data_IF_154992364320
#
_entry.id   IF_154992364320
#
_cell.length_a   1.000
_cell.length_b   1.000
_cell.length_c   1.000
_cell.angle_alpha   90.00
_cell.angle_beta   90.00
_cell.angle_gamma   90.00
#
_symmetry.space_group_name_H-M   'P 1'
#
loop_
_entity.id
_entity.type
_entity.pdbx_description
1 polymer ?
#
# COMPACT_ATOMS: atom_id res chain seq x y z
N UNK A 1 19.00 -10.00 -9.38
CA UNK A 1 18.81 -11.21 -9.73
C UNK A 1 19.24 -12.23 -10.35
N UNK A 2 19.01 -13.31 -9.34
CA UNK A 2 20.12 -14.12 -10.18
C UNK A 2 19.64 -15.82 -10.59
N UNK A 3 20.32 -17.08 -10.60
CA UNK A 3 20.15 -18.29 -10.95
C UNK A 3 19.09 -18.98 -10.00
N UNK A 4 19.30 -18.35 -8.40
CA UNK A 4 18.72 -18.84 -7.34
C UNK A 4 17.44 -19.38 -7.48
N UNK A 5 16.43 -18.38 -7.93
CA UNK A 5 14.89 -18.59 -8.91
C UNK A 5 15.06 -19.64 -10.25
N UNK A 6 14.44 -20.62 -10.20
CA UNK A 6 14.25 -21.29 -10.93
C UNK A 6 13.38 -21.15 -12.01
N UNK A 7 13.09 -20.13 -12.06
CA UNK A 7 11.85 -19.59 -12.94
C UNK A 7 12.36 -18.16 -13.79
N UNK A 8 13.47 -17.85 -13.23
CA UNK A 8 14.18 -16.77 -14.19
C UNK A 8 14.76 -17.18 -15.47
N UNK A 9 14.50 -16.32 -16.23
CA UNK A 9 15.05 -16.35 -17.76
C UNK A 9 16.34 -15.17 -17.92
N UNK A 10 17.44 -15.45 -18.89
CA UNK A 10 18.21 -14.48 -19.32
C UNK A 10 18.17 -14.28 -20.77
N UNK A 11 18.13 -13.15 -21.51
CA UNK A 11 18.15 -13.19 -23.10
C UNK A 11 19.89 -12.89 -23.44
N UNK A 12 20.23 -13.29 -25.03
CA UNK A 12 21.65 -13.16 -25.43
C UNK A 12 22.46 -12.35 -24.93
N UNK A 13 22.55 -11.21 -24.04
CA UNK A 13 23.49 -10.28 -23.17
C UNK A 13 23.14 -10.46 -21.95
N UNK A 14 22.84 -11.64 -21.66
CA UNK A 14 22.39 -12.07 -19.57
C UNK A 14 21.72 -11.24 -18.97
N UNK A 15 20.66 -10.20 -19.21
CA UNK A 15 19.99 -9.56 -18.83
C UNK A 15 18.46 -10.16 -18.20
N UNK A 16 18.17 -10.55 -17.18
CA UNK A 16 16.93 -11.01 -16.78
C UNK A 16 15.52 -10.35 -17.22
N UNK A 17 14.36 -11.67 -17.36
CA UNK A 17 13.28 -10.83 -17.58
C UNK A 17 12.65 -9.92 -17.02
N UNK A 18 12.40 -9.90 -15.59
CA UNK A 18 12.40 -8.99 -14.58
C UNK A 18 12.68 -7.45 -15.22
N UNK A 19 14.05 -7.54 -15.28
CA UNK A 19 15.15 -6.46 -15.80
C UNK A 19 14.77 -5.85 -17.35
N UNK A 20 14.24 -6.75 -18.38
CA UNK A 20 13.99 -6.40 -19.31
C UNK A 20 12.46 -6.02 -19.26
N UNK A 21 11.17 -6.61 -18.20
CA UNK A 21 10.07 -6.43 -18.11
C UNK A 21 10.25 -4.53 -17.22
N UNK A 22 11.07 -3.98 -16.59
CA UNK A 22 10.90 -3.14 -15.81
C UNK A 22 11.55 -1.88 -17.20
N UNK A 23 12.61 -2.39 -17.81
CA UNK A 23 12.64 -1.30 -19.32
C UNK A 23 11.32 -1.37 -20.17
N UNK A 24 10.98 -1.90 -20.78
CA UNK A 24 9.54 -2.17 -21.46
C UNK A 24 8.32 -1.78 -20.67
N UNK A 25 8.01 -1.95 -19.54
CA UNK A 25 6.78 -2.04 -19.12
C UNK A 25 6.53 -1.02 -17.98
N UNK A 26 7.30 -0.71 -16.62
CA UNK A 26 7.39 -0.23 -15.96
C UNK A 26 8.01 0.98 -16.13
N UNK A 27 9.34 1.35 -16.17
CA UNK A 27 9.83 2.36 -16.82
C UNK A 27 9.34 3.41 -17.64
N UNK A 28 8.72 2.99 -18.56
CA UNK A 28 7.36 3.88 -19.90
C UNK A 28 6.29 4.63 -18.45
N UNK A 29 6.07 3.80 -17.81
CA UNK A 29 5.14 4.67 -16.95
C UNK A 29 4.91 4.64 -15.67
N UNK A 30 6.37 4.82 -15.26
CA UNK A 30 6.60 5.58 -13.78
C UNK A 30 7.02 6.98 -14.11
N UNK A 31 6.26 7.16 -14.40
CA UNK A 31 6.14 8.76 -13.95
C UNK A 31 6.39 9.32 -12.19
N UNK A 32 7.46 9.81 -12.17
CA UNK A 32 7.63 9.93 -10.67
C UNK A 32 7.46 11.90 -10.40
N UNK A 33 7.89 12.73 -11.76
CA UNK A 33 8.05 14.17 -11.85
C UNK A 33 6.41 14.65 -11.67
N UNK A 34 6.34 16.01 -12.46
CA UNK A 34 5.18 16.90 -12.46
C UNK A 34 3.98 15.69 -13.21
N UNK A 35 4.57 15.30 -14.10
CA UNK A 35 3.09 14.38 -15.12
C UNK A 35 2.93 13.33 -14.23
N UNK A 36 3.51 12.81 -12.73
CA UNK A 36 3.29 11.61 -11.81
C UNK A 36 2.24 12.91 -11.20
N UNK A 37 2.56 13.71 -10.41
CA UNK A 37 1.92 14.80 -9.75
C UNK A 37 0.45 14.89 -10.30
N UNK A 38 0.24 15.43 -11.68
CA UNK A 38 -0.84 15.58 -11.81
C UNK A 38 -2.12 14.22 -12.04
N UNK A 39 -1.41 13.16 -12.86
CA UNK A 39 -2.29 12.18 -12.58
C UNK A 39 -2.34 11.84 -11.06
N UNK A 40 -1.94 11.60 -10.09
CA UNK A 40 -1.91 11.42 -8.58
C UNK A 40 -3.32 12.83 -8.44
N UNK A 41 -3.37 13.85 -8.54
CA UNK A 41 -4.15 15.22 -8.23
C UNK A 41 -5.55 14.66 -8.62
N UNK A 42 -5.55 14.34 -9.94
CA UNK A 42 -6.81 14.10 -10.41
C UNK A 42 -7.35 12.76 -10.28
N UNK A 43 -6.52 11.80 -9.73
CA UNK A 43 -7.44 10.51 -9.23
C UNK A 43 -7.45 10.88 -7.44
N UNK A 44 -7.08 11.56 -6.44
CA UNK A 44 -7.20 12.19 -5.56
C UNK A 44 -8.45 13.05 -5.14
N UNK A 45 -8.58 13.98 -6.64
CA UNK A 45 -10.26 14.70 -6.75
C UNK A 45 -11.06 13.66 -7.07
N UNK A 46 -11.24 12.93 -7.85
CA UNK A 46 -11.70 11.40 -8.04
C UNK A 46 -12.54 11.01 -7.03
N UNK A 47 -11.44 10.65 -6.40
CA UNK A 47 -11.52 9.89 -4.92
C UNK A 47 -12.86 10.90 -3.90
N UNK A 48 -12.34 12.05 -3.62
CA UNK A 48 -13.28 13.22 -2.82
C UNK A 48 -14.67 13.36 -3.55
N UNK A 49 -14.72 13.78 -4.59
CA UNK A 49 -16.06 13.47 -5.34
C UNK A 49 -16.84 12.62 -4.94
N UNK A 50 -16.32 11.33 -5.08
CA UNK A 50 -17.12 10.02 -5.32
C UNK A 50 -17.58 9.57 -3.38
N UNK A 51 -16.37 10.34 -2.47
CA UNK A 51 -16.64 10.51 -1.09
C UNK A 51 -17.75 11.50 -0.33
N UNK A 52 -18.07 12.22 -1.53
CA UNK A 52 -19.20 13.17 -1.07
C UNK A 52 -20.34 12.72 -0.28
N UNK A 53 -20.53 13.03 0.51
CA UNK A 53 -21.91 12.32 1.46
C UNK A 53 -21.58 11.32 2.11
N UNK A 54 -20.57 10.76 1.99
CA UNK A 54 -20.29 9.72 2.84
C UNK A 54 -19.19 9.68 4.27
N UNK A 55 -19.39 8.81 4.89
CA UNK A 55 -18.27 8.99 6.39
C UNK A 55 -17.34 8.91 5.81
N UNK A 56 -16.82 7.99 4.81
CA UNK A 56 -15.20 7.67 4.05
C UNK A 56 -15.04 8.01 2.83
N UNK A 57 -13.80 8.16 2.04
CA UNK A 57 -13.89 8.10 0.49
C UNK A 57 -12.97 7.43 0.15
N UNK A 58 -12.30 6.71 0.84
CA UNK A 58 -11.50 5.80 0.60
C UNK A 58 -11.30 4.39 1.60
N UNK A 59 -10.80 3.37 1.36
CA UNK A 59 -10.11 2.60 2.34
C UNK A 59 -8.57 2.23 2.16
N UNK A 60 -7.96 2.08 3.29
CA UNK A 60 -6.63 2.11 3.29
C UNK A 60 -6.43 0.54 4.54
N UNK A 61 -5.65 -0.02 3.81
CA UNK A 61 -5.53 -1.51 4.43
C UNK A 61 -3.64 -1.06 5.50
N UNK A 62 -3.77 -1.15 6.65
CA UNK A 62 -2.88 -1.07 7.61
C UNK A 62 -2.48 -2.33 8.08
N UNK A 63 -1.05 -2.37 7.61
CA UNK A 63 0.08 -3.23 8.56
C UNK A 63 0.54 -3.44 9.58
N UNK A 64 1.06 -1.64 9.53
CA UNK A 64 1.73 -1.39 10.98
C UNK A 64 3.00 -1.49 10.30
N UNK A 65 3.78 -2.06 8.80
CA UNK A 65 4.39 -1.57 7.99
C UNK A 65 4.97 0.01 7.67
N UNK A 66 6.02 0.32 7.28
CA UNK A 66 6.87 1.29 6.85
C UNK A 66 5.41 1.93 5.92
N UNK A 67 5.48 0.84 4.63
CA UNK A 67 5.27 1.70 3.82
C UNK A 67 3.55 1.85 3.85
N UNK A 68 3.16 1.13 4.29
CA UNK A 68 1.25 1.24 4.62
C UNK A 68 0.93 2.69 5.63
N UNK A 69 1.93 2.90 6.76
CA UNK A 69 2.26 3.67 7.25
C UNK A 69 1.95 5.19 6.44
N UNK A 70 3.30 5.08 5.95
CA UNK A 70 3.43 6.38 4.90
C UNK A 70 2.63 6.71 3.76
N UNK A 71 1.83 5.76 3.48
CA UNK A 71 0.66 6.31 2.52
C UNK A 71 -0.35 6.28 3.41
N UNK A 72 -0.63 6.07 4.47
CA UNK A 72 -2.00 6.60 5.37
C UNK A 72 -1.49 8.16 5.80
N UNK A 73 0.40 8.17 6.22
CA UNK A 73 0.74 9.37 6.30
C UNK A 73 0.26 10.43 5.17
N UNK A 74 0.41 10.32 3.68
CA UNK A 74 0.02 11.11 2.90
C UNK A 74 -0.91 11.77 2.35
N UNK A 75 -2.20 10.48 2.25
CA UNK A 75 -3.45 10.41 2.58
C UNK A 75 -3.88 11.44 3.26
N UNK A 76 -3.65 11.25 4.81
CA UNK A 76 -4.42 12.45 5.78
C UNK A 76 -3.72 13.56 5.67
N UNK A 77 -2.21 13.64 5.56
CA UNK A 77 -1.59 14.81 5.87
C UNK A 77 -1.96 15.86 4.57
N UNK A 78 -1.21 15.23 3.47
CA UNK A 78 -0.47 15.85 1.92
C UNK A 78 -2.06 16.04 1.43
N UNK A 79 -2.49 14.69 1.16
CA UNK A 79 -4.15 15.02 0.06
C UNK A 79 -5.65 14.93 1.14
N UNK A 80 -5.70 15.48 2.66
CA UNK A 80 -6.33 15.89 2.96
C UNK A 80 -7.44 14.87 2.35
N UNK A 81 -7.20 13.53 2.55
CA UNK A 81 -8.71 12.63 2.49
C UNK A 81 -9.05 11.54 3.74
N UNK A 82 -10.12 11.13 4.03
CA UNK A 82 -10.69 10.26 4.73
C UNK A 82 -10.89 9.19 4.74
N UNK A 83 -9.83 8.64 5.16
CA UNK A 83 -9.77 6.64 4.97
C UNK A 83 -10.91 6.26 5.72
N UNK A 84 -11.38 5.19 5.53
CA UNK A 84 -11.04 3.85 6.65
C UNK A 84 -10.46 3.00 6.56
N UNK A 85 -9.65 2.89 7.77
CA UNK A 85 -8.28 2.63 7.86
C UNK A 85 -8.88 1.11 8.59
N UNK A 86 -8.37 -0.47 7.70
CA UNK A 86 -9.07 -1.18 7.84
C UNK A 86 -7.64 -1.91 8.18
N UNK A 87 -7.64 -3.22 9.20
CA UNK A 87 -6.57 -3.76 9.62
C UNK A 87 -7.42 -5.04 9.52
N UNK A 88 -5.94 -6.42 9.14
CA UNK A 88 -6.60 -7.68 9.09
C UNK A 88 -5.66 -8.44 9.85
N UNK A 89 -5.84 -8.84 11.29
CA UNK A 89 -5.33 -9.55 12.02
C UNK A 89 -4.89 -10.78 11.71
N UNK A 90 -3.94 -11.35 11.42
CA UNK A 90 -3.55 -13.18 11.18
C UNK A 90 -3.19 -14.05 12.22
N UNK A 91 -2.90 -13.23 13.56
CA UNK A 91 -2.88 -13.72 14.85
C UNK A 91 -1.02 -13.49 14.76
N UNK A 92 -0.27 -13.33 14.03
CA UNK A 92 1.40 -13.16 14.24
C UNK A 92 1.75 -11.74 13.99
N UNK A 93 1.16 -11.11 14.06
CA UNK A 93 1.50 -9.23 14.36
C UNK A 93 2.55 -9.26 14.86
N UNK A 94 3.98 -8.64 14.91
CA UNK A 94 4.58 -8.13 15.94
C UNK A 94 4.26 -7.00 16.47
N UNK A 95 5.66 -7.07 18.09
CA UNK A 95 4.42 -6.25 18.68
C UNK A 95 4.78 -4.70 18.14
N UNK A 96 6.03 -4.69 17.30
CA UNK A 96 6.07 -3.31 16.29
C UNK A 96 5.44 -2.61 15.69
N UNK A 97 4.40 -3.94 14.51
CA UNK A 97 3.46 -3.54 14.25
C UNK A 97 2.80 -3.01 14.35
N UNK A 98 1.81 -3.74 15.75
CA UNK A 98 0.86 -3.49 16.27
C UNK A 98 1.20 -1.64 17.33
N UNK A 99 2.06 -1.48 17.87
CA UNK A 99 2.31 -0.31 18.20
C UNK A 99 2.72 0.96 17.58
N UNK A 100 3.35 0.14 15.88
CA UNK A 100 2.99 1.41 14.95
C UNK A 100 1.73 2.20 14.15
N UNK A 101 0.82 1.15 14.69
CA UNK A 101 -0.87 0.94 13.99
C UNK A 101 -1.13 1.82 15.35
N UNK A 102 -0.64 1.59 16.09
CA UNK A 102 -1.99 2.68 17.21
C UNK A 102 -1.11 3.80 17.47
N UNK A 103 0.39 4.22 17.00
CA UNK A 103 0.70 5.60 16.89
C UNK A 103 0.17 6.28 15.44
N UNK A 104 0.26 5.51 14.93
CA UNK A 104 -0.55 6.11 13.34
C UNK A 104 -2.02 6.22 13.59
N UNK A 105 -2.63 5.92 14.38
CA UNK A 105 -4.27 5.98 14.57
C UNK A 105 -4.56 7.26 15.25
N UNK A 106 -3.61 6.72 16.64
CA UNK A 106 -3.76 7.90 17.69
C UNK A 106 -3.18 9.36 16.94
N UNK A 107 -1.98 9.24 16.40
CA UNK A 107 -1.55 10.96 15.98
C UNK A 107 -2.33 11.29 14.91
N UNK A 108 -3.12 10.70 13.87
CA UNK A 108 -3.61 10.96 12.79
C UNK A 108 -5.43 11.53 13.10
N UNK A 109 -5.53 10.49 14.21
CA UNK A 109 -7.56 10.94 15.06
C UNK A 109 -8.41 10.22 13.84
N UNK A 110 -7.58 8.84 13.65
CA UNK A 110 -8.34 7.95 12.64
C UNK A 110 -9.14 6.97 13.59
N UNK A 111 -10.44 6.21 12.82
CA UNK A 111 -11.04 5.06 13.53
C UNK A 111 -10.09 3.72 12.83
N UNK A 112 -9.81 3.06 13.66
CA UNK A 112 -9.65 1.38 13.18
C UNK A 112 -10.06 0.77 12.98
N UNK A 113 -10.89 -0.21 11.71
CA UNK A 113 -11.58 -1.14 11.80
C UNK A 113 -10.49 -2.50 11.78
N UNK A 114 -10.84 -3.44 12.66
CA UNK A 114 -9.82 -4.94 12.75
C UNK A 114 -10.56 -5.68 12.56
N UNK A 115 -10.69 -7.05 11.32
CA UNK A 115 -11.03 -7.89 11.44
C UNK A 115 -9.78 -9.39 11.35
N UNK A 116 -10.61 -9.78 12.96
CA UNK A 116 -9.13 -10.93 13.50
C UNK A 116 -9.24 -12.21 12.71
N UNK A 117 -8.97 -12.66 11.63
CA UNK A 117 -9.21 -14.02 11.02
C UNK A 117 -9.45 -15.16 12.10
N UNK A 118 -9.92 -16.33 11.99
CA UNK A 118 -9.77 -17.01 12.57
C UNK A 118 -8.74 -18.13 12.40
N UNK A 119 -7.61 -18.10 13.58
CA UNK A 119 -6.59 -18.93 13.76
C UNK A 119 -6.60 -20.37 12.77
N UNK A 120 -7.50 -21.47 13.38
CA UNK A 120 -7.92 -22.35 13.03
C UNK A 120 -7.72 -22.73 11.07
N UNK A 121 -8.07 -21.57 10.54
CA UNK A 121 -8.23 -21.39 9.38
C UNK A 121 -6.86 -21.15 8.67
N UNK A 122 -6.48 -20.19 9.51
CA UNK A 122 -4.95 -19.09 9.56
C UNK A 122 -3.51 -20.37 9.34
N UNK A 123 -3.40 -20.99 10.42
CA UNK A 123 -2.45 -21.87 10.82
C UNK A 123 -1.58 -22.84 9.92
N UNK A 124 -2.18 -23.36 9.06
CA UNK A 124 -2.08 -24.19 8.06
C UNK A 124 -1.81 -23.55 6.89
N UNK A 125 -1.23 -22.62 6.43
CA UNK A 125 -1.13 -21.84 5.33
C UNK A 125 0.45 -21.35 5.29
#
# INVERSE_FOLDING_TARGET
MDTSDSKITFDEKGVCDWCNNFYRNTLPRWHTGEKGGKLLESLIEKIKKQGQGKDFECIIGLSGGSDSSYLLHLAVKEFGLRPLVFHVDGGWDSQISVNNIEVMIDKLGLELFTEVINWEEMKDL
#
